data_IF_375600267233
#
_entry.id   IF_375600267233
#
_cell.length_a   1.000
_cell.length_b   1.000
_cell.length_c   1.000
_cell.angle_alpha   90.00
_cell.angle_beta   90.00
_cell.angle_gamma   90.00
#
_symmetry.space_group_name_H-M   'P 1'
#
loop_
_entity.id
_entity.type
_entity.pdbx_description
1 polymer ?
#
# COMPACT_ATOMS: atom_id res chain seq x y z
N UNK A 1 39.72 -27.98 -10.59
CA UNK A 1 39.84 -28.09 -9.24
C UNK A 1 40.25 -27.07 -8.59
N UNK A 2 39.99 -27.09 -7.37
CA UNK A 2 40.32 -26.47 -6.24
C UNK A 2 40.37 -25.24 -6.14
N UNK A 3 39.21 -24.57 -5.37
CA UNK A 3 39.28 -23.57 -4.35
C UNK A 3 40.15 -23.53 -3.33
N UNK A 4 40.41 -22.71 -2.74
CA UNK A 4 40.07 -22.62 -0.66
C UNK A 4 39.21 -20.94 -0.57
N UNK A 5 38.65 -21.34 0.10
CA UNK A 5 38.39 -20.12 0.84
C UNK A 5 38.58 -19.50 1.80
N UNK A 6 38.46 -18.15 2.12
CA UNK A 6 38.96 -17.16 2.92
C UNK A 6 38.52 -16.54 3.47
N UNK A 7 37.42 -16.99 4.47
CA UNK A 7 36.90 -16.34 5.80
C UNK A 7 37.59 -15.18 6.14
N UNK A 8 37.51 -13.91 5.92
CA UNK A 8 37.48 -13.08 6.94
C UNK A 8 37.08 -12.28 7.64
N UNK A 9 36.05 -12.73 8.49
CA UNK A 9 35.65 -12.17 10.17
C UNK A 9 36.63 -11.05 10.23
N UNK A 10 36.11 -9.76 10.25
CA UNK A 10 36.38 -8.28 10.77
C UNK A 10 35.24 -7.61 11.50
N UNK A 11 35.29 -7.86 12.41
CA UNK A 11 34.61 -7.31 13.66
C UNK A 11 35.61 -5.90 13.45
N UNK A 12 34.94 -4.99 13.55
CA UNK A 12 35.59 -3.38 13.82
C UNK A 12 34.16 -3.18 14.46
N UNK A 13 33.96 -2.67 15.94
CA UNK A 13 33.42 -1.77 16.75
C UNK A 13 33.99 -0.88 16.74
N UNK A 14 33.73 0.47 16.34
CA UNK A 14 33.31 1.68 16.73
C UNK A 14 32.14 2.42 16.68
N UNK A 15 32.05 2.33 18.42
CA UNK A 15 31.01 2.71 19.58
C UNK A 15 30.76 4.52 19.16
N UNK A 16 29.99 5.19 18.29
CA UNK A 16 29.83 6.31 18.90
C UNK A 16 28.04 6.30 19.24
N UNK A 17 29.07 6.27 20.59
CA UNK A 17 27.65 6.36 22.17
C UNK A 17 27.71 7.49 22.16
N UNK A 18 26.35 7.99 21.42
CA UNK A 18 26.16 9.88 21.93
C UNK A 18 25.18 9.62 22.90
N UNK A 19 25.68 9.95 24.26
CA UNK A 19 24.64 10.29 25.47
C UNK A 19 24.28 11.76 24.98
N UNK A 20 22.89 10.92 25.05
CA UNK A 20 21.66 11.84 25.03
C UNK A 20 21.56 12.36 26.55
N UNK A 21 21.90 13.46 27.08
CA UNK A 21 21.71 13.71 28.48
C UNK A 21 20.21 13.96 28.54
N UNK A 22 19.24 13.18 29.22
CA UNK A 22 17.76 12.77 29.39
C UNK A 22 18.10 14.05 30.78
N UNK A 23 17.60 14.98 29.88
CA UNK A 23 16.75 16.22 31.49
C UNK A 23 15.45 15.44 31.61
N UNK A 24 15.38 15.54 33.36
CA UNK A 24 13.62 15.41 33.17
C UNK A 24 12.63 16.62 32.86
N UNK A 25 12.86 16.83 31.80
CA UNK A 25 11.86 18.04 31.58
C UNK A 25 9.93 17.67 31.99
N UNK A 26 10.07 18.27 33.35
CA UNK A 26 8.88 19.15 33.92
C UNK A 26 7.30 17.93 33.31
N UNK A 27 6.89 17.33 34.10
CA UNK A 27 5.64 16.65 33.80
C UNK A 27 4.67 18.10 33.58
N UNK A 28 4.42 18.66 32.02
CA UNK A 28 3.85 19.06 31.43
C UNK A 28 2.84 18.29 30.84
N UNK A 29 2.22 17.75 31.32
CA UNK A 29 0.87 17.12 30.81
C UNK A 29 0.46 17.77 29.18
N UNK A 30 0.23 17.33 28.23
CA UNK A 30 0.04 17.68 27.48
C UNK A 30 -1.41 18.05 27.45
N UNK A 31 -1.88 19.77 26.88
CA UNK A 31 -3.25 20.64 27.49
C UNK A 31 -4.07 19.46 26.86
N UNK A 32 -4.77 19.73 27.86
CA UNK A 32 -5.94 18.41 28.61
C UNK A 32 -7.03 19.44 26.83
N UNK A 33 -7.24 18.20 25.88
CA UNK A 33 -8.21 18.52 24.95
C UNK A 33 -9.50 18.98 25.57
N UNK A 34 -10.04 20.04 25.61
CA UNK A 34 -10.83 20.78 25.98
C UNK A 34 -11.61 20.64 24.86
N UNK A 35 -12.86 19.75 25.25
CA UNK A 35 -13.70 20.28 23.77
C UNK A 35 -14.18 20.69 23.35
N UNK A 36 -13.77 21.77 21.89
CA UNK A 36 -13.93 22.46 21.47
C UNK A 36 -14.96 22.50 20.96
N UNK A 37 -16.00 23.79 21.74
CA UNK A 37 -17.74 23.16 21.69
C UNK A 37 -19.09 22.48 21.72
N UNK A 38 -19.79 22.86 21.88
CA UNK A 38 -20.35 21.38 22.17
C UNK A 38 -21.19 21.06 20.29
N UNK A 39 -21.12 19.58 20.22
CA UNK A 39 -21.21 19.24 18.87
C UNK A 39 -23.07 19.32 18.90
N UNK A 40 -23.25 20.31 17.91
CA UNK A 40 -24.07 20.82 17.33
C UNK A 40 -24.48 19.51 16.83
N UNK A 41 -25.75 18.42 17.28
CA UNK A 41 -26.34 17.15 17.74
C UNK A 41 -25.53 16.01 17.01
N UNK A 42 -24.92 14.97 18.25
CA UNK A 42 -24.22 14.32 18.42
C UNK A 42 -24.81 12.79 17.39
N UNK A 43 -25.85 13.07 17.15
CA UNK A 43 -26.94 11.85 16.51
C UNK A 43 -25.95 12.04 15.06
N UNK A 44 -26.33 13.54 14.71
CA UNK A 44 -25.79 13.77 12.99
C UNK A 44 -24.15 13.73 12.61
N UNK A 45 -23.64 13.38 13.92
CA UNK A 45 -22.56 12.96 13.97
C UNK A 45 -22.39 11.59 13.48
N UNK A 46 -22.72 10.64 14.51
CA UNK A 46 -23.09 9.48 14.54
C UNK A 46 -23.19 8.86 12.74
N UNK A 47 -24.10 9.52 12.74
CA UNK A 47 -25.05 9.48 11.33
C UNK A 47 -24.21 9.23 10.37
N UNK A 48 -23.40 10.48 10.06
CA UNK A 48 -22.25 10.52 9.46
C UNK A 48 -21.14 10.04 9.21
N UNK A 49 -20.31 9.52 10.60
CA UNK A 49 -20.05 8.83 10.17
C UNK A 49 -19.59 6.77 9.99
N UNK A 50 -21.26 7.15 10.37
CA UNK A 50 -21.76 5.25 10.32
C UNK A 50 -21.93 5.53 8.36
N UNK A 51 -22.64 6.52 7.88
CA UNK A 51 -22.37 6.39 6.20
C UNK A 51 -21.30 6.14 6.09
N UNK A 52 -19.81 7.43 6.32
CA UNK A 52 -18.75 7.01 5.68
C UNK A 52 -18.26 5.74 5.90
N UNK A 53 -18.97 4.50 7.09
CA UNK A 53 -17.88 3.69 7.08
C UNK A 53 -18.46 2.65 6.15
N UNK A 54 -19.52 3.14 5.97
CA UNK A 54 -20.31 1.91 5.20
C UNK A 54 -19.78 1.92 3.91
N UNK A 55 -19.64 3.36 2.84
CA UNK A 55 -19.35 3.32 1.73
C UNK A 55 -17.78 3.02 1.88
N UNK A 56 -16.77 3.04 3.11
CA UNK A 56 -15.71 2.53 2.64
C UNK A 56 -15.38 0.81 2.91
N UNK A 57 -16.67 0.24 3.61
CA UNK A 57 -16.63 -1.23 3.46
C UNK A 57 -17.33 -1.20 2.06
N UNK A 58 -18.23 -0.73 1.48
CA UNK A 58 -18.48 -1.09 0.01
C UNK A 58 -17.45 -1.09 -0.94
N UNK A 59 -16.77 -0.14 -0.80
CA UNK A 59 -15.29 0.23 -1.92
C UNK A 59 -14.49 -1.00 -1.59
N UNK A 60 -13.82 -1.66 0.10
CA UNK A 60 -13.42 -2.47 0.26
C UNK A 60 -13.74 -3.52 -0.44
N UNK A 61 -14.79 -4.12 -0.42
CA UNK A 61 -15.40 -5.27 -1.05
C UNK A 61 -15.31 -5.37 -2.04
N UNK A 62 -15.67 -4.33 -3.32
CA UNK A 62 -15.54 -3.98 -5.03
C UNK A 62 -14.13 -4.17 -4.92
N UNK A 63 -12.94 -3.87 -4.33
CA UNK A 63 -11.48 -3.90 -4.59
C UNK A 63 -11.00 -5.38 -4.08
N UNK A 64 -11.93 -6.18 -3.20
CA UNK A 64 -11.51 -7.24 -2.98
C UNK A 64 -12.39 -8.50 -4.33
N UNK A 65 -13.17 -7.79 -4.95
CA UNK A 65 -13.57 -8.73 -5.91
C UNK A 65 -12.65 -8.55 -7.13
N UNK A 66 -11.87 -7.29 -7.43
CA UNK A 66 -11.12 -6.92 -8.43
C UNK A 66 -9.67 -7.61 -8.04
N UNK A 67 -9.06 -7.54 -7.13
CA UNK A 67 -8.23 -8.20 -6.67
C UNK A 67 -8.16 -9.77 -6.85
N UNK A 68 -9.31 -10.33 -6.78
CA UNK A 68 -9.83 -11.82 -6.90
C UNK A 68 -9.41 -11.95 -8.40
N UNK A 69 -9.96 -11.00 -9.60
CA UNK A 69 -9.97 -11.57 -10.26
C UNK A 69 -8.71 -11.19 -11.20
N UNK A 70 -7.68 -9.79 -10.81
CA UNK A 70 -6.36 -9.98 -11.06
C UNK A 70 -5.56 -11.15 -10.34
N UNK A 71 -6.16 -11.79 -9.33
CA UNK A 71 -4.76 -13.42 -9.23
C UNK A 71 -5.26 -13.66 -10.34
N UNK A 72 -6.63 -14.10 -10.49
CA UNK A 72 -6.55 -15.35 -11.22
C UNK A 72 -6.27 -15.13 -12.82
N UNK A 73 -6.39 -13.92 -13.11
CA UNK A 73 -5.43 -13.86 -14.74
C UNK A 73 -4.21 -13.33 -14.62
N UNK A 74 -3.69 -13.32 -13.40
CA UNK A 74 -2.29 -13.55 -13.21
C UNK A 74 -1.63 -14.57 -13.39
N UNK A 75 -2.46 -15.33 -12.52
CA UNK A 75 -2.01 -17.38 -12.66
C UNK A 75 -2.03 -17.41 -14.41
N UNK A 76 -3.12 -17.26 -14.50
CA UNK A 76 -3.64 -17.70 -15.85
C UNK A 76 -2.48 -17.33 -17.10
N UNK A 77 -1.80 -16.24 -16.74
CA UNK A 77 -0.74 -15.66 -17.67
C UNK A 77 0.63 -16.41 -17.08
N UNK A 78 0.61 -16.70 -15.92
CA UNK A 78 1.99 -17.66 -15.72
C UNK A 78 2.15 -18.89 -16.44
N UNK A 79 0.74 -19.21 -16.64
CA UNK A 79 0.54 -20.73 -16.86
C UNK A 79 0.64 -20.59 -18.73
N UNK A 80 0.33 -18.96 -19.32
CA UNK A 80 0.42 -18.80 -20.69
C UNK A 80 1.03 -17.68 -20.87
N UNK A 81 2.76 -17.46 -20.58
CA UNK A 81 3.41 -16.91 -20.67
C UNK A 81 3.33 -15.74 -21.97
N UNK A 82 3.32 -16.36 -23.00
CA UNK A 82 3.32 -16.14 -24.61
C UNK A 82 1.92 -15.85 -25.20
N UNK A 83 1.20 -15.73 -24.08
CA UNK A 83 -0.43 -15.40 -24.70
C UNK A 83 -0.52 -13.70 -24.46
N UNK A 84 -0.21 -12.82 -26.29
CA UNK A 84 -0.20 -10.96 -25.66
C UNK A 84 -1.86 -11.04 -25.38
N UNK A 85 -2.66 -11.25 -25.32
CA UNK A 85 -4.03 -11.39 -25.04
C UNK A 85 -3.76 -10.99 -23.68
N UNK A 86 -4.20 -12.13 -22.68
CA UNK A 86 -3.55 -12.46 -21.51
C UNK A 86 -2.38 -11.55 -20.68
N UNK A 87 -1.88 -11.20 -21.17
CA UNK A 87 -0.97 -9.66 -20.86
C UNK A 87 -1.47 -8.91 -21.22
N UNK A 88 -2.48 -8.21 -22.20
CA UNK A 88 -3.12 -7.07 -22.13
C UNK A 88 -4.27 -7.25 -21.19
N UNK A 89 -5.09 -7.97 -20.91
CA UNK A 89 -5.96 -8.15 -19.87
C UNK A 89 -5.27 -8.30 -18.77
N UNK A 90 -4.09 -8.66 -18.21
CA UNK A 90 -3.80 -8.55 -17.15
C UNK A 90 -3.22 -6.75 -16.36
N UNK A 91 -2.68 -6.30 -17.68
CA UNK A 91 -2.05 -5.13 -17.71
C UNK A 91 -3.48 -4.26 -17.44
N UNK A 92 -4.45 -4.45 -18.11
CA UNK A 92 -5.49 -3.67 -18.33
C UNK A 92 -6.08 -3.72 -16.68
N UNK A 93 -6.46 -4.90 -15.99
CA UNK A 93 -6.85 -5.34 -14.41
C UNK A 93 -5.81 -4.40 -13.65
N UNK A 94 -4.98 -4.58 -14.09
CA UNK A 94 -3.67 -4.27 -12.69
C UNK A 94 -3.84 -2.57 -12.58
N UNK A 95 -4.15 -2.11 -14.05
CA UNK A 95 -4.65 -0.34 -14.29
C UNK A 95 -5.68 -0.19 -13.41
N UNK A 96 -6.87 -0.31 -13.81
CA UNK A 96 -8.27 -0.69 -12.56
C UNK A 96 -7.94 -0.39 -11.64
N UNK A 97 -7.19 -1.78 -11.01
CA UNK A 97 -7.22 -2.02 -9.26
C UNK A 97 -6.64 -0.63 -9.01
N UNK A 98 -5.04 -0.66 -9.85
CA UNK A 98 -4.08 0.28 -8.97
C UNK A 98 -4.90 1.91 -8.72
N UNK A 99 -5.66 2.13 -9.46
CA UNK A 99 -7.02 3.50 -9.54
C UNK A 99 -7.65 3.43 -8.46
N UNK A 100 -8.39 2.35 -8.35
CA UNK A 100 -9.45 1.68 -6.97
C UNK A 100 -8.74 1.93 -5.72
N UNK A 101 -7.59 1.35 -5.87
CA UNK A 101 -6.80 1.40 -4.38
C UNK A 101 -6.36 2.78 -4.16
N UNK A 102 -6.08 3.87 -4.37
CA UNK A 102 -5.61 4.77 -5.00
C UNK A 102 -6.70 5.73 -4.65
N UNK A 103 -7.71 5.64 -5.29
CA UNK A 103 -9.16 6.31 -4.96
C UNK A 103 -9.81 6.23 -3.78
N UNK A 104 -9.79 4.99 -2.96
CA UNK A 104 -10.28 4.49 -1.92
C UNK A 104 -9.12 4.14 -0.95
N UNK A 105 -8.34 5.14 -0.64
CA UNK A 105 -7.45 5.68 0.12
C UNK A 105 -6.25 4.02 0.81
N UNK A 106 -6.82 2.83 0.44
CA UNK A 106 -6.78 1.31 0.63
C UNK A 106 -5.26 0.74 0.01
N UNK A 107 -4.28 2.23 -0.41
CA UNK A 107 -2.97 1.28 -0.06
C UNK A 107 -2.06 0.65 1.19
N UNK A 108 -2.59 1.64 2.01
CA UNK A 108 -2.34 1.10 3.34
C UNK A 108 -2.53 -0.61 3.73
N UNK A 109 -3.39 -1.03 3.00
CA UNK A 109 -3.65 -2.55 3.08
C UNK A 109 -3.23 -3.85 2.84
N UNK A 110 -2.37 -2.89 1.65
CA UNK A 110 -1.15 -3.99 0.67
C UNK A 110 -0.14 -3.78 1.08
N UNK A 111 0.85 -4.84 0.91
CA UNK A 111 2.14 -5.16 1.01
C UNK A 111 2.90 -3.97 -0.05
N UNK A 112 4.13 -3.53 0.02
CA UNK A 112 4.64 -2.88 -0.62
C UNK A 112 5.11 -3.35 -2.10
N UNK A 113 5.77 -4.84 -1.93
CA UNK A 113 6.16 -5.53 -3.34
C UNK A 113 4.46 -5.66 -4.09
N UNK A 114 3.47 -5.76 -3.27
CA UNK A 114 2.39 -5.97 -4.28
C UNK A 114 2.23 -4.73 -5.09
N UNK A 115 2.06 -3.65 -4.10
CA UNK A 115 1.60 -2.11 -4.94
C UNK A 115 3.21 -1.59 -5.88
N UNK A 116 4.16 -2.14 -5.81
CA UNK A 116 5.17 -1.83 -6.55
C UNK A 116 5.00 -3.13 -8.08
N UNK A 117 4.47 -4.17 -7.62
CA UNK A 117 4.32 -5.30 -9.49
C UNK A 117 3.08 -4.74 -9.84
N UNK A 118 2.13 -4.13 -8.83
CA UNK A 118 0.63 -3.74 -9.85
C UNK A 118 1.06 -2.21 -10.59
N UNK A 119 1.52 -1.23 -9.91
CA UNK A 119 2.48 -0.20 -10.61
C UNK A 119 3.00 -0.49 -11.54
N UNK A 120 3.75 -1.04 -11.77
CA UNK A 120 4.90 -2.21 -12.80
C UNK A 120 3.89 -2.20 -14.08
N UNK A 121 2.75 -3.01 -13.82
CA UNK A 121 2.02 -3.50 -14.90
C UNK A 121 1.16 -2.28 -15.58
N UNK A 122 0.22 -1.20 -14.41
CA UNK A 122 -0.41 -0.01 -14.64
C UNK A 122 0.84 0.51 -15.71
N UNK A 123 1.67 0.88 -15.14
CA UNK A 123 2.75 1.87 -16.04
C UNK A 123 2.79 1.04 -17.67
N UNK A 124 2.97 0.17 -17.80
CA UNK A 124 2.80 -0.70 -19.17
C UNK A 124 1.92 0.09 -19.61
N UNK A 125 0.33 -0.54 -19.11
CA UNK A 125 -0.70 0.11 -19.94
C UNK A 125 -0.90 1.28 -20.49
N UNK A 126 -0.35 2.56 -19.63
CA UNK A 126 0.00 3.36 -19.61
C UNK A 126 0.59 3.72 -21.03
N UNK A 127 1.52 3.31 -21.29
CA UNK A 127 2.26 3.59 -21.86
C UNK A 127 1.81 3.35 -23.57
N UNK A 128 1.25 1.99 -23.59
CA UNK A 128 0.49 1.07 -24.62
C UNK A 128 -0.57 1.92 -25.46
N UNK A 129 -1.49 2.77 -23.87
CA UNK A 129 -2.43 3.61 -24.79
C UNK A 129 -2.23 5.04 -25.49
N UNK A 130 -0.91 5.10 -24.78
CA UNK A 130 -0.32 6.83 -25.61
C UNK A 130 0.46 6.33 -26.66
N UNK A 131 0.60 4.83 -27.32
CA UNK A 131 1.01 4.67 -28.57
C UNK A 131 0.42 4.50 -29.62
N UNK A 132 -1.11 4.47 -29.01
CA UNK A 132 -2.14 3.80 -29.91
C UNK A 132 -2.60 4.95 -30.69
N UNK A 133 -2.63 6.53 -29.89
CA UNK A 133 -3.11 7.47 -30.66
C UNK A 133 -2.44 8.40 -31.50
#
# INVERSE_FOLDING_TARGET
>A
MLFPRLFAFTLLCFSSLSAASFTPATNDLPPRIQPKAPLDDPSRSIEALISCTERKLMTQRDVAEHLKAYSELRDRLLSHPDNPTLAAEVVSKADQLSSEIEEGQLADLFSEDFLQDLHFFATIAQRSQKRAR
#
